data_IF_578220919896
#
_entry.id   IF_578220919896
#
_cell.length_a   1.000
_cell.length_b   1.000
_cell.length_c   1.000
_cell.angle_alpha   90.00
_cell.angle_beta   90.00
_cell.angle_gamma   90.00
#
_symmetry.space_group_name_H-M   'P 1'
#
loop_
_entity.id
_entity.type
_entity.pdbx_description
1 polymer ?
#
# COMPACT_ATOMS: atom_id res chain seq x y z
N UNK A 1 26.38 6.44 10.26
CA UNK A 1 25.42 6.98 9.89
C UNK A 1 24.88 5.00 9.32
N UNK A 2 23.84 4.45 9.98
CA UNK A 2 23.07 3.55 10.07
C UNK A 2 22.07 3.85 9.13
N UNK A 3 22.06 3.97 7.85
CA UNK A 3 20.67 4.33 7.19
C UNK A 3 19.73 3.03 7.34
N UNK A 4 18.47 3.69 8.09
CA UNK A 4 17.46 3.04 9.06
C UNK A 4 17.03 2.14 7.93
N UNK A 5 17.58 0.74 7.97
CA UNK A 5 16.78 -0.18 6.82
C UNK A 5 14.70 -0.23 6.67
N UNK A 6 14.41 0.07 8.21
CA UNK A 6 13.35 0.45 8.05
C UNK A 6 12.48 1.64 7.29
N UNK A 7 13.00 2.70 7.22
CA UNK A 7 12.80 4.10 6.71
C UNK A 7 12.95 3.89 4.92
N UNK A 8 13.79 3.36 4.81
CA UNK A 8 13.87 2.39 3.47
C UNK A 8 12.85 1.48 2.80
N UNK A 9 12.84 0.37 3.53
CA UNK A 9 11.02 -0.02 3.55
C UNK A 9 10.09 0.59 3.64
N UNK A 10 9.98 1.35 4.64
CA UNK A 10 8.58 2.34 4.58
C UNK A 10 8.28 2.64 3.77
N UNK A 11 9.28 3.80 3.04
CA UNK A 11 9.26 4.48 1.55
C UNK A 11 9.12 3.61 0.37
N UNK A 12 9.41 2.03 0.46
CA UNK A 12 9.18 1.35 -0.52
C UNK A 12 8.00 0.85 -0.48
N UNK A 13 7.16 0.64 0.77
CA UNK A 13 5.71 0.40 0.99
C UNK A 13 4.42 1.39 0.60
N UNK A 14 5.32 2.51 1.04
CA UNK A 14 4.56 3.76 0.47
C UNK A 14 4.05 4.15 -0.90
N UNK A 15 5.76 3.92 -1.75
CA UNK A 15 5.47 3.61 -3.39
C UNK A 15 4.88 2.79 -3.84
N UNK A 16 4.96 1.36 -3.17
CA UNK A 16 3.92 0.51 -3.75
C UNK A 16 2.27 0.90 -3.65
N UNK A 17 2.05 1.20 -2.77
CA UNK A 17 0.79 1.85 -2.32
C UNK A 17 0.10 2.75 -2.77
N UNK A 18 0.95 3.89 -3.56
CA UNK A 18 0.62 4.86 -4.28
C UNK A 18 0.11 3.81 -6.11
N UNK A 19 1.49 3.29 -6.37
CA UNK A 19 1.52 2.18 -7.50
C UNK A 19 -0.11 1.18 -7.72
N UNK A 20 -0.11 0.97 -6.56
CA UNK A 20 -1.71 -0.30 -6.93
C UNK A 20 -2.93 0.82 -6.82
N UNK A 21 -2.90 1.91 -6.10
CA UNK A 21 -3.83 3.12 -5.84
C UNK A 21 -4.15 3.88 -7.25
N UNK A 22 -2.75 3.97 -7.78
CA UNK A 22 -3.54 4.41 -9.39
C UNK A 22 -3.70 3.40 -10.57
N UNK A 23 -3.29 2.20 -10.15
CA UNK A 23 -4.03 1.27 -10.86
C UNK A 23 -5.00 0.83 -10.63
N UNK A 24 -5.69 0.94 -9.19
CA UNK A 24 -6.96 0.45 -9.04
C UNK A 24 -7.80 1.78 -9.25
N UNK A 25 -7.43 3.03 -9.30
CA UNK A 25 -8.38 4.42 -10.34
C UNK A 25 -8.30 4.06 -11.80
N UNK A 26 -7.67 3.30 -12.39
CA UNK A 26 -7.39 3.45 -13.63
C UNK A 26 -8.23 2.15 -13.98
N UNK A 27 -8.06 0.70 -13.45
CA UNK A 27 -9.47 -0.38 -12.88
C UNK A 27 -10.73 0.07 -13.22
N UNK A 28 -10.93 1.07 -11.86
CA UNK A 28 -12.52 1.74 -11.65
C UNK A 28 -13.18 1.93 -12.29
N UNK A 29 -12.07 3.08 -13.18
CA UNK A 29 -12.26 4.00 -14.59
C UNK A 29 -12.65 3.17 -15.90
N UNK A 30 -12.06 2.38 -15.90
CA UNK A 30 -12.11 1.44 -17.10
C UNK A 30 -13.40 0.20 -16.88
N UNK A 31 -13.24 -0.28 -15.81
CA UNK A 31 -14.00 -1.92 -15.30
C UNK A 31 -15.23 -1.57 -14.78
N UNK A 32 -15.26 -0.66 -13.49
CA UNK A 32 -15.81 0.13 -12.58
C UNK A 32 -16.04 -0.36 -11.34
N UNK A 33 -16.37 -0.42 -10.26
CA UNK A 33 -16.08 -0.71 -9.16
C UNK A 33 -16.50 -1.67 -8.48
N UNK A 34 -17.13 -2.49 -9.64
CA UNK A 34 -17.76 -3.93 -8.89
C UNK A 34 -16.73 -5.17 -9.69
N UNK A 35 -15.95 -4.44 -10.49
CA UNK A 35 -15.27 -5.77 -11.55
C UNK A 35 -14.12 -6.63 -10.52
N UNK A 36 -14.24 -7.70 -10.55
CA UNK A 36 -13.36 -8.36 -9.65
C UNK A 36 -12.19 -8.32 -9.35
N UNK A 37 -11.13 -7.88 -10.54
CA UNK A 37 -9.92 -7.57 -10.68
C UNK A 37 -9.81 -5.86 -9.71
N UNK A 38 -10.64 -5.50 -9.70
CA UNK A 38 -10.96 -3.94 -8.96
C UNK A 38 -11.12 -4.24 -7.19
N UNK A 39 -11.66 -5.04 -7.18
CA UNK A 39 -12.19 -5.71 -5.26
C UNK A 39 -10.60 -6.38 -5.37
N UNK A 40 -10.04 -7.27 -6.14
CA UNK A 40 -8.66 -7.93 -5.51
C UNK A 40 -7.50 -6.98 -5.65
N UNK A 41 -7.88 -5.78 -6.24
CA UNK A 41 -6.59 -4.95 -6.35
C UNK A 41 -6.42 -4.03 -4.79
N UNK A 42 -8.26 -3.94 -4.14
CA UNK A 42 -8.63 -3.14 -3.67
C UNK A 42 -7.90 -3.79 -1.77
N UNK A 43 -7.81 -5.52 -1.79
CA UNK A 43 -7.82 -6.03 -0.48
C UNK A 43 -5.95 -6.13 -0.83
N UNK A 44 -5.60 -6.56 -2.03
CA UNK A 44 -3.82 -6.01 -2.23
C UNK A 44 -3.32 -4.66 -1.40
N UNK A 45 -4.50 -3.53 -1.98
CA UNK A 45 -4.03 -2.84 -1.12
C UNK A 45 -3.94 -2.37 0.21
N UNK A 46 -5.28 -2.82 0.81
CA UNK A 46 -5.85 -3.11 2.10
C UNK A 46 -4.77 -3.82 3.06
N UNK A 47 -4.19 -4.71 2.47
CA UNK A 47 -2.99 -5.23 2.82
C UNK A 47 -1.77 -4.59 2.94
N UNK A 48 -1.21 -4.06 2.22
CA UNK A 48 -0.34 -2.88 2.20
C UNK A 48 -0.27 -1.76 3.16
N UNK A 49 -1.73 -1.43 3.00
CA UNK A 49 -1.67 -0.44 4.48
C UNK A 49 -1.25 -0.73 5.79
N UNK A 50 -2.13 -2.06 5.71
CA UNK A 50 -2.05 -2.30 7.02
C UNK A 50 -0.70 -2.59 7.44
N UNK A 51 0.47 -3.17 6.66
CA UNK A 51 1.53 -4.19 6.90
C UNK A 51 2.05 -1.97 7.52
N UNK A 52 2.18 -1.09 6.47
CA UNK A 52 2.57 0.23 6.67
C UNK A 52 1.97 0.96 7.95
N UNK A 53 0.99 0.47 8.21
CA UNK A 53 0.11 0.85 10.01
C UNK A 53 0.72 0.50 11.09
N UNK A 54 1.06 -1.23 10.58
CA UNK A 54 2.05 -2.19 11.69
C UNK A 54 3.13 -1.70 11.66
N UNK A 55 3.88 -1.78 10.88
CA UNK A 55 5.32 -1.16 10.92
C UNK A 55 5.79 0.65 11.38
N UNK A 56 4.67 1.62 11.00
CA UNK A 56 5.03 2.73 11.90
C UNK A 56 4.35 2.62 13.28
N UNK A 57 3.10 1.87 13.63
CA UNK A 57 2.83 1.54 15.16
C UNK A 57 3.67 0.56 16.03
N UNK A 58 4.69 -0.27 15.22
CA UNK A 58 5.62 -0.72 15.99
C UNK A 58 6.75 0.53 16.03
N UNK A 59 7.13 1.38 14.88
CA UNK A 59 8.37 2.35 15.67
C UNK A 59 8.05 3.50 16.52
N UNK A 60 6.12 4.15 16.77
CA UNK A 60 5.92 4.88 17.36
C UNK A 60 5.54 4.75 18.72
N UNK A 61 6.12 3.20 19.25
CA UNK A 61 6.10 3.17 20.75
C UNK A 61 7.69 2.30 21.44
N UNK A 62 8.38 3.54 20.89
CA UNK A 62 9.66 3.84 21.32
C UNK A 62 9.92 5.15 22.20
#
# INVERSE_FOLDING_TARGET
MSIDMDTISLRMLYEQIELLRDRMQQLRNEKGYTDPEVLDASIELDGLLNEYHRRVAAEGWR
#
